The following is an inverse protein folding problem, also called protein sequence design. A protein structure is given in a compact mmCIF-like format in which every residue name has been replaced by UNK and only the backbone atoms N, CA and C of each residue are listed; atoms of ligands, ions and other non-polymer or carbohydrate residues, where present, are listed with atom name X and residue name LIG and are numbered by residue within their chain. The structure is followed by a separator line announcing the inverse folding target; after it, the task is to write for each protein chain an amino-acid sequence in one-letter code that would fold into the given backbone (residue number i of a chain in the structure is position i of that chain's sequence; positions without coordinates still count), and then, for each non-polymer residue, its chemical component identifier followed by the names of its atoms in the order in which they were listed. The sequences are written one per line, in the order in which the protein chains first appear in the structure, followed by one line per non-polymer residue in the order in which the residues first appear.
data_IF_706215088033
#
_entry.id   IF_706215088033
#
_cell.length_a   1.000
_cell.length_b   1.000
_cell.length_c   1.000
_cell.angle_alpha   90.00
_cell.angle_beta   90.00
_cell.angle_gamma   90.00
#
_symmetry.space_group_name_H-M   'P 1'
#
loop_
_entity.id
_entity.type
_entity.pdbx_description
1 polymer ?
#
# COMPACT_ATOMS: atom_id res chain seq x y z
N UNK A 1 13.11 44.07 -28.87
CA UNK A 1 13.67 44.23 -27.22
C UNK A 1 12.73 43.45 -26.54
N UNK A 2 11.57 43.23 -26.39
CA UNK A 2 10.86 42.38 -25.85
C UNK A 2 10.61 40.95 -25.94
N UNK A 3 10.93 40.67 -27.23
CA UNK A 3 10.56 39.12 -27.58
C UNK A 3 11.93 38.67 -27.25
N UNK A 4 13.11 39.24 -27.31
CA UNK A 4 14.70 38.46 -26.58
C UNK A 4 14.39 38.13 -25.88
N UNK A 5 13.87 38.72 -24.75
CA UNK A 5 14.13 38.85 -23.33
C UNK A 5 12.62 37.43 -22.68
N UNK A 6 11.64 37.10 -23.75
CA UNK A 6 10.76 35.95 -23.41
C UNK A 6 11.64 34.38 -23.97
N UNK A 7 11.95 34.68 -24.96
CA UNK A 7 13.09 33.82 -25.64
C UNK A 7 13.99 33.23 -24.72
N UNK A 8 14.59 34.28 -23.83
CA UNK A 8 15.48 34.28 -22.63
C UNK A 8 14.86 33.53 -21.22
N UNK A 9 14.18 33.62 -21.25
CA UNK A 9 13.28 32.70 -19.79
C UNK A 9 12.79 31.64 -20.17
N UNK A 10 12.46 31.35 -21.38
CA UNK A 10 11.83 29.90 -21.92
C UNK A 10 12.36 28.95 -21.91
N UNK A 11 14.24 29.43 -21.99
CA UNK A 11 15.27 28.63 -22.16
C UNK A 11 15.73 27.88 -20.91
N UNK A 12 15.81 28.81 -19.66
CA UNK A 12 15.86 28.90 -18.40
C UNK A 12 15.38 27.80 -17.42
N UNK A 13 13.74 27.96 -17.95
CA UNK A 13 13.14 26.46 -17.25
C UNK A 13 12.85 25.45 -17.58
N UNK A 14 13.79 25.21 -18.92
CA UNK A 14 13.90 24.10 -19.24
C UNK A 14 15.10 23.29 -18.55
N UNK A 15 16.11 23.47 -18.25
CA UNK A 15 17.24 23.19 -17.21
C UNK A 15 17.40 22.21 -16.20
N UNK A 16 16.22 22.57 -15.41
CA UNK A 16 16.23 21.75 -14.00
C UNK A 16 15.52 20.36 -14.34
N UNK A 17 15.57 19.58 -15.06
CA UNK A 17 14.51 18.19 -14.79
C UNK A 17 15.47 17.10 -15.03
N UNK A 18 17.41 17.63 -15.00
CA UNK A 18 17.92 16.01 -15.54
C UNK A 18 19.11 16.05 -13.94
N UNK A 19 18.42 15.83 -12.50
CA UNK A 19 18.94 15.17 -11.89
C UNK A 19 18.07 13.86 -10.53
N UNK A 20 17.38 12.94 -11.29
CA UNK A 20 17.24 11.78 -10.01
C UNK A 20 18.71 11.00 -10.03
N UNK A 21 19.22 11.25 -9.26
CA UNK A 21 20.26 10.16 -8.77
C UNK A 21 19.68 9.03 -8.29
N UNK A 22 19.64 7.55 -9.47
CA UNK A 22 19.48 6.46 -9.11
C UNK A 22 20.18 5.88 -7.96
N UNK A 23 19.83 5.80 -6.71
CA UNK A 23 20.93 4.98 -5.80
C UNK A 23 20.62 4.17 -5.86
N UNK A 24 21.51 2.88 -6.49
CA UNK A 24 21.07 1.86 -6.88
C UNK A 24 21.78 0.91 -5.83
N UNK A 25 20.92 0.75 -4.36
CA UNK A 25 20.90 0.21 -3.37
C UNK A 25 21.09 -0.75 -3.31
N UNK A 26 22.13 -1.77 -3.08
CA UNK A 26 22.60 -2.94 -3.44
C UNK A 26 21.89 -3.84 -2.29
N UNK A 27 21.48 -5.08 -3.22
CA UNK A 27 21.09 -6.32 -2.47
C UNK A 27 21.09 -6.00 -1.09
N UNK A 28 20.50 -5.07 -0.21
CA UNK A 28 19.93 -5.96 0.93
C UNK A 28 19.21 -6.82 1.04
N UNK A 29 19.89 -8.02 1.45
CA UNK A 29 18.72 -9.18 1.35
C UNK A 29 17.30 -9.12 1.44
N UNK A 30 16.24 -9.64 0.44
CA UNK A 30 15.40 -8.53 0.93
C UNK A 30 14.07 -9.50 1.60
N UNK A 31 14.51 -9.47 2.88
CA UNK A 31 13.49 -9.72 4.07
C UNK A 31 12.23 -9.72 3.44
N UNK A 32 11.59 -10.47 3.72
CA UNK A 32 9.93 -10.34 3.34
C UNK A 32 9.40 -8.82 3.53
N UNK A 33 9.21 -7.96 3.43
CA UNK A 33 8.53 -7.19 4.52
C UNK A 33 7.54 -6.47 5.30
N UNK A 34 6.62 -7.60 4.76
CA UNK A 34 5.09 -8.20 5.26
C UNK A 34 4.94 -9.38 5.97
N UNK A 35 5.51 -10.13 6.50
CA UNK A 35 5.98 -11.22 7.69
C UNK A 35 5.43 -10.85 9.37
N UNK A 36 4.66 -11.36 9.62
CA UNK A 36 3.90 -11.30 11.19
C UNK A 36 2.86 -10.44 11.14
N UNK A 37 2.65 -9.81 12.21
CA UNK A 37 1.45 -9.66 12.81
C UNK A 37 0.76 -7.76 12.30
N UNK A 38 0.05 -7.79 11.42
CA UNK A 38 -0.30 -6.12 11.33
C UNK A 38 -1.84 -5.77 11.87
N UNK A 39 -1.95 -4.49 12.55
CA UNK A 39 -2.81 -4.21 12.95
C UNK A 39 -3.77 -2.97 12.03
N UNK A 40 -4.87 -3.35 11.69
CA UNK A 40 -5.32 -2.33 10.69
C UNK A 40 -5.65 -0.74 11.99
N UNK A 41 -5.37 0.06 10.97
CA UNK A 41 -5.28 1.49 11.94
C UNK A 41 -6.54 2.37 11.40
N UNK A 42 -6.35 2.23 10.33
CA UNK A 42 -7.35 3.05 9.67
C UNK A 42 -8.20 2.78 7.90
N UNK A 43 -9.21 3.22 7.63
CA UNK A 43 -9.53 2.82 6.21
C UNK A 43 -10.06 4.03 6.06
N UNK A 44 -9.33 4.88 4.38
CA UNK A 44 -9.30 6.21 3.92
C UNK A 44 -10.09 6.02 2.78
N UNK A 45 -10.96 6.37 2.51
CA UNK A 45 -11.54 6.41 0.85
C UNK A 45 -11.64 7.55 0.65
N UNK A 46 -11.63 8.29 -0.85
CA UNK A 46 -11.63 9.73 -1.37
C UNK A 46 -13.27 10.00 -1.92
N UNK A 47 -13.94 9.34 -2.34
CA UNK A 47 -15.02 9.18 -2.91
C UNK A 47 -16.08 9.60 -1.96
N UNK A 48 -16.52 8.73 -1.27
CA UNK A 48 -17.84 8.99 -0.33
C UNK A 48 -17.09 9.44 1.44
N UNK A 49 -16.22 9.78 1.41
CA UNK A 49 -15.63 10.28 2.50
C UNK A 49 -15.38 9.64 3.66
N UNK A 50 -15.12 8.17 3.66
CA UNK A 50 -15.05 7.32 4.37
C UNK A 50 -13.11 7.33 5.38
N UNK A 51 -13.88 8.05 6.60
CA UNK A 51 -12.10 7.71 7.39
C UNK A 51 -12.74 7.14 8.74
N UNK A 52 -12.80 5.93 8.61
CA UNK A 52 -12.46 5.45 9.43
C UNK A 52 -11.75 4.18 10.72
N UNK A 53 -11.28 5.30 11.92
CA UNK A 53 -10.43 4.15 12.76
C UNK A 53 -11.05 2.75 13.31
N UNK A 54 -9.72 1.97 13.21
CA UNK A 54 -9.57 0.87 14.21
C UNK A 54 -8.80 0.90 15.50
N UNK A 55 -9.93 -0.08 16.58
CA UNK A 55 -8.83 -0.05 17.61
C UNK A 55 -8.05 -1.39 17.25
N UNK A 56 -6.75 -1.78 18.22
CA UNK A 56 -5.66 -2.64 17.97
C UNK A 56 -6.39 -3.87 18.39
N UNK A 57 -6.50 -4.94 17.79
CA UNK A 57 -6.78 -5.95 17.76
C UNK A 57 -8.14 -6.05 16.93
N UNK A 58 -9.37 -5.14 16.14
CA UNK A 58 -10.76 -5.02 15.57
C UNK A 58 -10.78 -5.97 14.24
N UNK A 59 -9.35 -5.70 13.55
CA UNK A 59 -8.85 -6.09 12.82
C UNK A 59 -7.06 -6.53 12.17
N UNK A 60 -7.34 -7.83 12.40
CA UNK A 60 -5.80 -8.46 12.32
C UNK A 60 -5.69 -9.25 11.50
N UNK A 61 -4.14 -8.75 10.68
CA UNK A 61 -3.42 -9.51 9.45
C UNK A 61 -2.48 -10.33 10.02
N UNK A 62 -2.30 -11.81 9.86
CA UNK A 62 -1.11 -12.30 10.28
C UNK A 62 -0.76 -13.28 8.76
N UNK A 63 0.22 -12.46 8.32
CA UNK A 63 1.28 -13.26 7.23
C UNK A 63 2.03 -13.88 7.89
N UNK A 64 2.53 -15.64 7.57
CA UNK A 64 2.62 -16.36 7.73
C UNK A 64 3.74 -17.14 6.66
N UNK A 65 5.11 -16.33 6.40
CA UNK A 65 6.24 -16.62 5.15
C UNK A 65 6.35 -18.33 5.31
N UNK A 66 6.28 -19.04 5.97
CA UNK A 66 6.89 -20.14 5.95
C UNK A 66 5.74 -21.14 5.31
N UNK A 67 4.49 -20.60 5.74
CA UNK A 67 3.59 -21.26 4.81
C UNK A 67 2.63 -20.82 3.78
N UNK A 68 2.65 -19.28 3.57
CA UNK A 68 2.46 -19.01 2.54
C UNK A 68 0.99 -18.89 2.65
N UNK A 69 0.75 -18.41 4.08
CA UNK A 69 -0.64 -18.06 4.65
C UNK A 69 -1.20 -16.53 4.97
N UNK A 70 -2.26 -16.41 5.07
CA UNK A 70 -2.55 -15.10 5.36
C UNK A 70 -3.99 -15.10 6.43
N UNK A 71 -3.86 -15.27 7.87
CA UNK A 71 -4.92 -15.26 8.58
C UNK A 71 -5.29 -13.84 8.64
N UNK A 72 -6.48 -13.62 8.51
CA UNK A 72 -7.50 -12.60 8.43
C UNK A 72 -8.26 -12.73 10.13
N UNK A 73 -8.58 -11.72 11.08
CA UNK A 73 -8.85 -11.80 12.11
C UNK A 73 -10.18 -10.88 12.23
N UNK A 74 -10.96 -10.23 12.24
CA UNK A 74 -12.15 -9.41 12.37
C UNK A 74 -13.00 -9.77 13.47
N UNK A 75 -12.60 -8.65 14.64
CA UNK A 75 -13.24 -8.86 15.64
C UNK A 75 -14.07 -7.51 15.91
N UNK A 76 -14.74 -6.90 14.64
CA UNK A 76 -15.50 -5.63 14.71
C UNK A 76 -16.80 -5.99 15.28
N UNK A 77 -17.53 -5.85 16.56
CA UNK A 77 -18.36 -6.29 17.19
C UNK A 77 -19.47 -5.74 16.64
N UNK A 78 -19.41 -4.67 16.01
CA UNK A 78 -20.65 -3.53 16.03
C UNK A 78 -21.41 -3.61 14.63
N UNK A 79 -22.75 -3.51 14.55
CA UNK A 79 -23.20 -3.06 12.88
C UNK A 79 -22.81 -2.05 12.59
N UNK A 80 -21.75 -1.77 11.99
CA UNK A 80 -21.98 -0.37 11.63
C UNK A 80 -20.61 0.05 10.48
N UNK A 81 -20.25 0.99 10.21
CA UNK A 81 -19.55 1.45 8.99
C UNK A 81 -18.64 1.09 8.88
N UNK A 82 -17.74 0.06 10.35
CA UNK A 82 -16.59 -0.23 10.61
C UNK A 82 -16.61 -2.02 10.42
N UNK A 83 -17.70 -2.16 10.34
CA UNK A 83 -17.99 -3.72 9.97
C UNK A 83 -17.98 -4.02 8.31
N UNK A 84 -19.14 -2.83 7.80
CA UNK A 84 -18.86 -2.96 6.13
C UNK A 84 -17.23 -2.82 5.72
N UNK A 85 -16.63 -1.43 6.25
CA UNK A 85 -15.44 -1.37 5.55
C UNK A 85 -14.02 -2.51 6.22
N UNK A 86 -14.01 -3.67 6.24
CA UNK A 86 -13.49 -4.16 7.24
C UNK A 86 -12.51 -4.62 6.14
N UNK A 87 -12.58 -4.55 4.89
CA UNK A 87 -12.08 -5.17 4.27
C UNK A 87 -12.28 -6.94 3.70
N UNK A 88 -11.81 -7.65 4.55
CA UNK A 88 -11.41 -8.93 4.00
C UNK A 88 -12.32 -9.62 5.53
N UNK A 89 -13.22 -10.95 5.21
CA UNK A 89 -13.97 -11.76 6.29
C UNK A 89 -12.34 -12.62 6.90
N UNK A 90 -12.97 -13.04 8.70
CA UNK A 90 -12.18 -13.30 8.87
C UNK A 90 -11.84 -14.96 8.48
N UNK A 91 -10.75 -15.91 8.48
CA UNK A 91 -10.21 -16.83 7.53
C UNK A 91 -8.70 -16.93 7.13
N UNK A 92 -8.24 -17.81 6.83
CA UNK A 92 -7.06 -18.59 6.10
C UNK A 92 -7.06 -18.22 4.76
N UNK A 93 -6.47 -17.61 4.11
CA UNK A 93 -6.00 -17.55 2.73
C UNK A 93 -4.60 -17.54 2.07
N UNK A 94 -4.47 -17.95 0.87
CA UNK A 94 -3.53 -18.12 0.54
C UNK A 94 -3.07 -17.18 -0.12
N UNK A 95 -1.61 -16.27 -0.34
CA UNK A 95 -1.14 -15.00 -0.48
C UNK A 95 0.00 -15.44 -1.43
N UNK A 96 0.50 -14.87 -2.46
CA UNK A 96 1.72 -14.43 -3.15
C UNK A 96 2.08 -13.38 -3.30
N UNK A 97 3.45 -13.09 -3.92
CA UNK A 97 4.54 -11.72 -3.78
C UNK A 97 4.63 -12.13 -4.96
N UNK A 98 4.43 -10.95 -5.90
CA UNK A 98 5.26 -11.02 -7.37
C UNK A 98 5.81 -9.69 -7.32
N UNK A 99 7.19 -9.58 -8.24
CA UNK A 99 7.62 -8.44 -8.98
C UNK A 99 7.12 -7.78 -10.06
N UNK A 100 6.63 -7.00 -10.31
CA UNK A 100 5.87 -6.39 -11.52
C UNK A 100 6.11 -4.71 -11.16
N UNK A 101 7.26 -4.07 -12.46
CA UNK A 101 7.58 -2.87 -12.46
C UNK A 101 8.25 -2.28 -11.43
N UNK A 102 8.95 -3.08 -11.19
CA UNK A 102 10.04 -2.73 -10.17
C UNK A 102 9.55 -2.22 -8.41
N UNK A 103 7.98 -2.84 -8.43
CA UNK A 103 7.66 -3.01 -7.28
C UNK A 103 7.30 -4.68 -6.99
N UNK A 104 7.18 -5.13 -5.32
CA UNK A 104 6.32 -5.96 -5.02
C UNK A 104 5.21 -6.08 -4.44
N UNK A 105 4.16 -6.50 -5.23
CA UNK A 105 2.61 -6.39 -4.97
C UNK A 105 2.27 -8.00 -4.59
N UNK A 106 1.46 -7.76 -3.55
CA UNK A 106 0.38 -8.85 -2.44
C UNK A 106 -0.46 -9.16 -3.16
N UNK A 107 -0.73 -10.59 -3.61
CA UNK A 107 -1.80 -11.03 -4.18
C UNK A 107 -2.49 -11.99 -3.14
N UNK A 108 -3.60 -11.82 -2.75
CA UNK A 108 -4.62 -12.89 -2.04
C UNK A 108 -5.27 -13.17 -2.47
N UNK A 109 -5.42 -14.67 -2.76
CA UNK A 109 -6.90 -15.48 -3.69
C UNK A 109 -7.89 -15.96 -2.36
N UNK A 110 -9.16 -15.95 -3.12
CA UNK A 110 -10.04 -16.74 -2.36
C UNK A 110 -10.97 -15.57 -1.81
N UNK A 111 -10.76 -14.01 -2.20
CA UNK A 111 -11.45 -13.52 -1.85
C UNK A 111 -12.86 -13.02 -3.03
N UNK A 112 -13.59 -13.50 -2.15
CA UNK A 112 -15.20 -12.88 -2.60
C UNK A 112 -15.75 -11.68 -2.42
N UNK A 113 -15.39 -10.77 -2.83
CA UNK A 113 -16.28 -9.62 -2.99
C UNK A 113 -18.08 -9.46 -2.96
#
# INVERSE_FOLDING_TARGET
MKLQILILMVIATFGILTSCHSDNDSSRGKENPINGTRNMKNVSDGLQGIDLDYDKGEVVWVFDKTTGKLIVENNVITQGPKNTHRGMNSGTYDYEIKEEGGAQVLFVKGIKR
#
